data_IF_501458535522
#
_entry.id   IF_501458535522
#
_cell.length_a   1.000
_cell.length_b   1.000
_cell.length_c   1.000
_cell.angle_alpha   90.00
_cell.angle_beta   90.00
_cell.angle_gamma   90.00
#
_symmetry.space_group_name_H-M   'P 1'
#
loop_
_entity.id
_entity.type
_entity.pdbx_description
1 polymer ?
#
# COMPACT_ATOMS: atom_id res chain seq x y z
N UNK A 1 -14.19 7.26 -20.40
CA UNK A 1 -14.75 6.21 -19.61
C UNK A 1 -14.99 6.59 -17.91
N UNK A 2 -15.71 5.81 -17.10
CA UNK A 2 -15.06 6.24 -15.55
C UNK A 2 -14.44 5.18 -15.39
N UNK A 3 -13.44 6.17 -14.53
CA UNK A 3 -12.49 5.43 -13.64
C UNK A 3 -13.13 4.20 -12.81
N UNK A 4 -11.85 3.32 -12.41
CA UNK A 4 -11.63 2.35 -11.17
C UNK A 4 -12.79 3.21 -9.76
N UNK A 5 -12.11 4.10 -9.73
CA UNK A 5 -12.49 5.45 -8.53
C UNK A 5 -13.49 5.93 -8.76
N UNK A 6 -14.66 6.62 -9.71
CA UNK A 6 -15.44 6.76 -9.95
C UNK A 6 -16.74 5.88 -9.60
N UNK A 7 -16.16 4.73 -10.41
CA UNK A 7 -17.34 3.73 -9.61
C UNK A 7 -17.41 3.28 -8.28
N UNK A 8 -15.96 3.46 -7.60
CA UNK A 8 -16.09 3.02 -5.79
C UNK A 8 -16.79 4.25 -5.47
N UNK A 9 -16.82 5.57 -5.94
CA UNK A 9 -17.50 6.53 -5.19
C UNK A 9 -18.85 6.28 -5.14
N UNK A 10 -19.05 5.64 -6.51
CA UNK A 10 -21.05 5.58 -6.61
C UNK A 10 -21.24 4.32 -5.93
N UNK A 11 -20.30 3.12 -5.38
CA UNK A 11 -20.87 2.49 -4.86
C UNK A 11 -20.77 2.83 -2.73
N UNK A 12 -19.72 3.77 -2.67
CA UNK A 12 -19.11 3.40 -1.02
C UNK A 12 -19.19 5.55 -1.38
N UNK A 13 -20.53 6.17 -1.18
CA UNK A 13 -20.28 7.31 -0.98
C UNK A 13 -18.78 7.91 0.28
N UNK A 14 -17.37 8.59 -0.04
CA UNK A 14 -16.89 8.89 0.48
C UNK A 14 -17.35 9.86 2.13
N UNK A 15 -17.42 9.18 3.08
CA UNK A 15 -17.98 10.11 4.54
C UNK A 15 -17.57 12.18 4.41
N UNK A 16 -18.25 13.22 4.73
CA UNK A 16 -17.91 14.26 4.63
C UNK A 16 -17.00 14.18 5.62
N UNK A 17 -15.45 14.47 5.46
CA UNK A 17 -14.36 14.90 5.49
C UNK A 17 -13.53 14.10 6.12
N UNK A 18 -13.32 12.96 5.51
CA UNK A 18 -12.46 12.06 5.29
C UNK A 18 -10.83 12.29 4.06
N UNK A 19 -11.39 13.48 3.12
CA UNK A 19 -10.01 13.68 2.17
C UNK A 19 -9.33 14.93 3.49
N UNK A 20 -7.69 14.39 3.01
CA UNK A 20 -7.08 15.20 3.56
C UNK A 20 -6.24 15.20 3.06
N UNK A 21 -5.82 16.71 2.34
CA UNK A 21 -4.77 16.73 1.61
C UNK A 21 -3.30 16.60 2.28
N UNK A 22 -2.22 15.37 1.30
CA UNK A 22 -1.74 14.81 1.66
C UNK A 22 0.19 15.19 1.05
N UNK A 23 1.11 15.27 2.04
CA UNK A 23 2.29 15.44 1.56
C UNK A 23 2.79 14.36 0.64
N UNK A 24 2.14 13.64 -0.32
CA UNK A 24 2.53 12.83 -1.15
C UNK A 24 3.89 12.71 -1.43
N UNK A 25 4.72 14.21 -1.97
CA UNK A 25 6.29 13.99 -2.06
C UNK A 25 7.15 14.03 -0.61
N UNK A 26 6.58 14.08 0.12
CA UNK A 26 7.46 13.50 1.50
C UNK A 26 7.46 12.32 1.80
N UNK A 27 5.78 11.76 1.46
CA UNK A 27 6.07 10.31 1.53
C UNK A 27 7.03 9.61 0.90
N UNK A 28 7.06 9.52 -0.96
CA UNK A 28 7.54 8.80 -1.82
C UNK A 28 8.86 9.48 -1.29
N UNK A 29 9.92 10.19 -0.77
CA UNK A 29 10.77 10.50 -0.25
C UNK A 29 11.25 9.75 0.32
N UNK A 30 10.47 9.20 1.64
CA UNK A 30 10.71 8.16 2.71
C UNK A 30 10.71 7.19 2.48
N UNK A 31 9.98 6.78 1.51
CA UNK A 31 9.25 5.02 1.24
C UNK A 31 10.80 4.93 0.25
N UNK A 32 11.25 5.76 -0.52
CA UNK A 32 11.84 6.44 -1.43
C UNK A 32 11.67 5.54 -2.56
N UNK A 33 10.53 5.51 -3.36
CA UNK A 33 9.28 4.98 -3.96
C UNK A 33 8.70 6.27 -5.01
N UNK A 34 8.56 6.14 -6.26
CA UNK A 34 6.81 7.33 -6.31
C UNK A 34 5.96 6.08 -6.35
N UNK A 35 4.86 6.26 -5.54
CA UNK A 35 3.78 5.59 -5.34
C UNK A 35 2.61 5.94 -6.37
N UNK A 36 2.10 4.62 -6.54
CA UNK A 36 0.77 4.77 -8.01
C UNK A 36 -0.02 5.85 -7.49
N UNK A 37 -0.28 6.26 -8.72
CA UNK A 37 -1.46 7.38 -8.90
C UNK A 37 -2.72 7.27 -8.63
N UNK A 38 -3.15 6.05 -8.65
CA UNK A 38 -4.58 6.02 -8.28
C UNK A 38 -5.03 5.44 -6.83
N UNK A 39 -4.17 4.49 -5.90
CA UNK A 39 -3.48 4.53 -4.53
C UNK A 39 -3.65 5.70 -4.18
N UNK A 40 -2.94 7.09 -4.81
CA UNK A 40 -2.84 8.32 -3.80
C UNK A 40 -4.42 9.23 -4.01
N UNK A 41 -5.18 9.08 -5.58
CA UNK A 41 -5.94 9.31 -5.34
C UNK A 41 -7.62 8.68 -4.95
N UNK A 42 -7.33 7.58 -4.09
CA UNK A 42 -7.95 6.77 -3.55
C UNK A 42 -8.21 6.98 -2.41
N UNK A 43 -6.57 7.26 -1.39
CA UNK A 43 -6.23 7.62 0.18
C UNK A 43 -7.04 9.14 -0.12
N UNK A 44 -6.63 10.19 -0.86
CA UNK A 44 -7.12 11.97 -1.04
C UNK A 44 -8.81 11.36 -0.61
N UNK A 45 -9.65 10.64 -1.17
CA UNK A 45 -10.81 10.02 -1.24
C UNK A 45 -11.36 9.78 0.13
N UNK A 46 -10.97 8.86 0.58
CA UNK A 46 -11.72 7.68 1.52
C UNK A 46 -11.11 7.96 2.56
N UNK A 47 -9.56 8.52 2.63
CA UNK A 47 -8.63 8.48 3.93
C UNK A 47 -8.16 7.64 4.26
N UNK A 48 -7.72 7.14 5.45
CA UNK A 48 -7.68 6.08 6.48
C UNK A 48 -9.17 5.37 7.10
N UNK A 49 -9.11 4.40 6.72
CA UNK A 49 -10.33 3.73 6.79
C UNK A 49 -10.44 2.48 6.12
N UNK A 50 -11.45 1.72 6.35
CA UNK A 50 -11.45 0.01 5.73
C UNK A 50 -12.53 -0.05 4.99
N UNK A 51 -12.78 -0.82 3.94
CA UNK A 51 -13.15 -1.00 2.92
C UNK A 51 -14.10 -2.48 3.36
N UNK A 52 -15.13 -2.57 3.37
CA UNK A 52 -16.14 -3.79 3.83
C UNK A 52 -15.75 -4.85 5.04
N UNK A 53 -15.15 -3.90 6.15
CA UNK A 53 -15.01 -4.39 7.20
C UNK A 53 -13.48 -5.55 6.80
N UNK A 54 -12.94 -5.47 5.83
CA UNK A 54 -11.80 -6.25 5.51
C UNK A 54 -10.16 -5.88 5.11
N UNK A 55 -10.49 -5.39 4.49
CA UNK A 55 -9.30 -3.89 3.90
C UNK A 55 -8.93 -2.94 4.38
N UNK A 56 -7.94 -2.65 5.38
CA UNK A 56 -7.66 -1.74 5.74
C UNK A 56 -6.44 -0.91 5.21
N UNK A 57 -6.84 0.16 4.44
CA UNK A 57 -5.83 1.25 3.78
C UNK A 57 -4.65 1.72 5.05
N UNK A 58 -3.34 1.49 4.73
CA UNK A 58 -2.76 1.94 5.27
C UNK A 58 -2.65 3.70 4.89
N UNK A 59 -2.23 4.69 5.49
CA UNK A 59 -2.47 5.74 4.95
C UNK A 59 -1.37 6.95 5.57
N UNK A 60 -0.47 7.61 4.85
CA UNK A 60 0.39 8.72 5.31
C UNK A 60 -0.96 9.40 6.54
N UNK A 61 0.26 10.30 7.48
CA UNK A 61 -0.17 11.11 8.26
C UNK A 61 -1.11 12.26 7.72
N UNK A 62 -1.79 13.03 8.59
CA UNK A 62 -3.13 12.73 9.63
C UNK A 62 -3.28 11.20 9.15
N UNK A 63 -3.65 10.39 10.15
CA UNK A 63 -4.54 8.89 10.24
C UNK A 63 -5.87 9.93 10.94
N UNK A 64 -6.51 9.00 10.84
CA UNK A 64 -8.24 8.86 11.74
C UNK A 64 -8.10 7.56 12.39
N UNK A 65 -7.88 6.80 11.71
CA UNK A 65 -8.06 5.37 12.21
C UNK A 65 -7.03 4.54 11.02
N UNK A 66 -6.16 3.77 11.92
CA UNK A 66 -5.28 2.54 10.90
C UNK A 66 -3.77 3.31 11.51
N UNK A 67 -2.96 2.19 10.73
CA UNK A 67 -1.78 2.43 10.63
C UNK A 67 -1.11 3.29 9.53
N UNK A 68 0.07 4.07 9.98
CA UNK A 68 0.79 5.31 9.15
C UNK A 68 2.06 4.49 7.99
N UNK A 69 1.46 4.27 6.88
CA UNK A 69 2.09 3.99 5.75
C UNK A 69 3.26 3.74 5.81
N UNK A 70 4.24 4.65 6.01
CA UNK A 70 5.60 4.92 6.26
C UNK A 70 5.88 3.99 7.47
N UNK A 71 5.60 4.25 8.52
CA UNK A 71 5.89 3.54 10.01
C UNK A 71 5.63 1.99 9.88
N UNK A 72 4.29 1.35 9.27
CA UNK A 72 4.01 0.38 9.00
C UNK A 72 5.77 -0.24 7.96
N UNK A 73 6.02 0.23 7.08
CA UNK A 73 7.22 -0.42 6.27
C UNK A 73 8.52 0.45 6.66
N UNK A 74 8.68 1.12 7.75
CA UNK A 74 10.06 1.15 8.27
C UNK A 74 10.11 -0.37 9.12
N UNK A 75 11.53 -1.39 8.79
CA UNK A 75 12.11 -2.24 9.18
C UNK A 75 11.20 -3.59 8.74
N UNK A 76 10.30 -3.11 7.52
CA UNK A 76 9.00 -4.40 7.42
C UNK A 76 10.35 -5.20 5.98
N UNK A 77 11.02 -5.22 5.20
CA UNK A 77 11.69 -6.18 4.86
C UNK A 77 12.43 -7.00 5.73
N UNK A 78 13.08 -6.07 6.64
CA UNK A 78 14.29 -7.09 7.73
C UNK A 78 13.35 -7.98 8.57
N UNK A 79 11.79 -7.63 8.92
CA UNK A 79 11.27 -8.59 9.19
C UNK A 79 11.18 -9.82 8.51
N UNK A 80 10.19 -9.49 7.20
CA UNK A 80 10.25 -10.06 6.38
C UNK A 80 11.59 -11.56 6.48
N UNK A 81 13.18 -10.88 6.21
CA UNK A 81 13.57 -11.57 6.11
C UNK A 81 14.21 -12.44 7.02
N UNK A 82 13.96 -12.11 8.60
CA UNK A 82 14.31 -12.53 9.26
C UNK A 82 13.25 -14.08 9.59
N UNK A 83 11.62 -13.41 9.04
CA UNK A 83 10.90 -14.53 8.79
C UNK A 83 11.04 -15.65 7.97
N UNK A 84 11.76 -15.57 6.79
CA UNK A 84 12.33 -16.14 5.70
C UNK A 84 13.49 -17.27 6.50
N UNK A 85 14.08 -16.47 6.76
CA UNK A 85 15.34 -17.25 7.58
C UNK A 85 15.24 -18.37 8.56
N UNK A 86 14.26 -17.83 9.32
CA UNK A 86 13.66 -18.74 10.19
C UNK A 86 12.64 -20.32 9.62
N UNK A 87 12.42 -20.27 8.45
CA UNK A 87 11.72 -20.93 7.66
C UNK A 87 11.56 -21.58 7.07
N UNK A 88 13.17 -21.20 6.54
CA UNK A 88 13.73 -21.82 4.92
C UNK A 88 13.09 -21.83 4.08
N UNK A 89 12.02 -20.68 3.94
CA UNK A 89 11.09 -20.81 2.94
C UNK A 89 10.67 -18.92 2.54
N UNK A 90 12.06 -18.60 1.30
CA UNK A 90 11.83 -17.53 0.58
C UNK A 90 11.40 -17.93 -0.19
N UNK A 91 9.94 -17.37 -1.15
CA UNK A 91 9.49 -17.71 -2.55
C UNK A 91 10.48 -17.28 -3.50
N UNK A 92 10.80 -17.69 -4.39
CA UNK A 92 11.53 -18.04 -5.40
C UNK A 92 11.37 -16.84 -6.16
N UNK A 93 10.08 -16.14 -6.35
CA UNK A 93 9.68 -14.72 -7.70
C UNK A 93 10.35 -13.93 -6.42
N UNK A 94 10.35 -13.74 -5.34
CA UNK A 94 10.94 -12.74 -4.43
C UNK A 94 12.73 -13.20 -4.08
N UNK A 95 12.99 -13.76 -4.40
CA UNK A 95 14.71 -14.49 -4.59
C UNK A 95 16.00 -13.07 -4.86
N UNK A 96 15.31 -12.75 -6.02
CA UNK A 96 16.20 -11.31 -6.34
C UNK A 96 17.03 -10.57 -5.19
N UNK A 97 17.59 -10.26 -5.10
CA UNK A 97 18.22 -9.27 -3.83
C UNK A 97 17.63 -7.50 -3.63
N UNK A 98 17.13 -7.20 -4.97
CA UNK A 98 17.16 -5.69 -5.74
C UNK A 98 15.82 -5.78 -5.33
N UNK A 99 14.53 -6.83 -5.15
CA UNK A 99 12.89 -6.84 -4.81
C UNK A 99 12.97 -5.89 -3.71
N UNK A 100 11.72 -5.17 -3.36
CA UNK A 100 10.97 -4.90 -1.96
C UNK A 100 9.59 -5.44 -2.37
N UNK A 101 9.27 -5.39 -1.41
CA UNK A 101 7.74 -5.62 -0.65
C UNK A 101 7.24 -4.17 0.10
N UNK A 102 6.20 -3.45 -0.23
CA UNK A 102 5.67 -2.53 0.32
C UNK A 102 4.46 -2.22 0.38
N UNK A 103 4.32 -2.81 1.69
CA UNK A 103 2.90 -2.90 2.36
C UNK A 103 2.06 -1.43 1.74
N UNK A 104 0.69 -1.58 1.74
CA UNK A 104 -0.58 -0.92 1.21
C UNK A 104 -1.64 -0.98 2.33
N UNK A 105 -1.68 -2.12 2.45
CA UNK A 105 -3.24 -2.39 3.58
C UNK A 105 -2.55 -3.74 4.07
N UNK A 106 -3.60 -3.50 5.16
CA UNK A 106 -3.41 -4.87 6.14
C UNK A 106 -5.11 -5.07 6.03
N UNK A 107 -5.12 -6.71 6.51
CA UNK A 107 -6.39 -6.99 6.32
C UNK A 107 -6.79 -7.23 7.80
N UNK A 108 -7.95 -7.59 8.17
CA UNK A 108 -8.59 -8.10 9.34
C UNK A 108 -8.24 -9.56 10.29
N UNK A 109 -7.43 -10.04 9.32
CA UNK A 109 -7.04 -11.68 9.40
C UNK A 109 -5.68 -11.68 9.30
N UNK A 110 -4.76 -10.27 9.72
CA UNK A 110 -3.23 -9.48 9.67
C UNK A 110 -2.65 -10.08 8.77
N UNK A 111 -2.88 -10.57 7.71
CA UNK A 111 -2.40 -10.60 6.42
C UNK A 111 -2.06 -8.80 5.69
N UNK A 112 -1.02 -8.68 4.67
CA UNK A 112 -0.43 -7.84 4.65
C UNK A 112 -1.03 -7.87 2.52
N UNK A 113 -1.22 -6.69 1.98
CA UNK A 113 -1.33 -6.40 0.82
C UNK A 113 -0.24 -5.78 0.53
N UNK A 114 0.58 -6.08 -0.56
CA UNK A 114 2.00 -5.83 -0.86
C UNK A 114 2.08 -4.62 -2.59
N UNK A 115 2.61 -4.39 -2.94
CA UNK A 115 3.26 -3.59 -3.59
C UNK A 115 4.63 -4.34 -3.68
N UNK A 116 4.66 -4.96 -5.44
CA UNK A 116 6.09 -5.53 -5.80
C UNK A 116 6.90 -4.43 -6.52
N UNK A 117 8.03 -4.28 -5.80
CA UNK A 117 8.84 -3.01 -6.31
C UNK A 117 9.87 -3.89 -6.39
N UNK A 118 10.04 -3.13 -8.17
CA UNK A 118 11.33 -4.07 -8.66
C UNK A 118 12.21 -2.45 -9.14
N UNK A 119 13.76 -2.65 -9.60
CA UNK A 119 14.42 -1.46 -9.65
C UNK A 119 14.29 -1.14 -10.93
N UNK A 120 13.50 0.21 -11.24
CA UNK A 120 13.35 0.90 -12.55
C UNK A 120 12.07 0.10 -13.10
N UNK A 121 11.12 -0.28 -12.46
CA UNK A 121 9.80 -0.65 -12.72
C UNK A 121 8.61 0.36 -11.76
N UNK A 122 7.76 0.45 -12.02
CA UNK A 122 6.68 1.19 -11.10
C UNK A 122 5.89 0.26 -10.32
N UNK A 123 5.76 0.44 -8.94
CA UNK A 123 5.33 -0.58 -8.10
C UNK A 123 3.62 -1.19 -8.62
N UNK A 124 3.13 -0.32 -9.02
CA UNK A 124 1.97 -1.23 -9.79
C UNK A 124 1.84 -2.12 -10.97
N UNK A 125 2.95 -2.12 -11.29
CA UNK A 125 3.26 -3.38 -12.66
C UNK A 125 2.86 -4.71 -11.60
N UNK A 126 1.89 -5.30 -12.45
CA UNK A 126 1.40 -6.83 -11.54
C UNK A 126 2.65 -7.77 -12.91
N UNK A 127 3.57 -8.81 -12.46
CA UNK A 127 3.69 -9.83 -12.73
C UNK A 127 3.05 -10.46 -13.76
N UNK A 128 3.12 -10.64 -14.81
CA UNK A 128 2.32 -11.58 -15.84
C UNK A 128 1.07 -10.83 -16.42
N UNK A 129 0.72 -9.46 -16.46
CA UNK A 129 -0.30 -8.64 -17.00
C UNK A 129 0.38 -8.37 -18.60
N UNK A 130 0.42 -9.37 -18.99
CA UNK A 130 0.07 -9.14 -20.98
C UNK A 130 -1.34 -9.36 -21.61
#
# INVERSE_FOLDING_TARGET
MATPLDRLRRLIPPSAGDGHHRDWTAVEERLRLPLPQDYKDLVDVYGGGQFSDHVGLLVPPPTRIGSELVTYNDGHMGDLDNLWSILDDRPAELAADDLRLVVWSDTIDADSLNWLVRPGEPADVLPGAE
#
